data_IF_368157580291
#
_entry.id   IF_368157580291
#
_cell.length_a   1.000
_cell.length_b   1.000
_cell.length_c   1.000
_cell.angle_alpha   90.00
_cell.angle_beta   90.00
_cell.angle_gamma   90.00
#
_symmetry.space_group_name_H-M   'P 1'
#
loop_
_entity.id
_entity.type
_entity.pdbx_description
1 polymer ?
#
# COMPACT_ATOMS: atom_id res chain seq x y z
N UNK A 1 16.49 11.49 -42.84
CA UNK A 1 17.26 11.60 -41.35
C UNK A 1 16.54 11.52 -40.40
N UNK A 2 15.37 12.69 -40.88
CA UNK A 2 14.43 13.01 -39.43
C UNK A 2 13.35 12.03 -39.03
N UNK A 3 13.42 11.36 -39.63
CA UNK A 3 12.18 10.28 -39.20
C UNK A 3 12.79 8.87 -38.50
N UNK A 4 14.27 9.37 -38.55
CA UNK A 4 15.03 7.72 -37.30
C UNK A 4 15.19 8.90 -36.03
N UNK A 5 15.72 10.53 -36.10
CA UNK A 5 15.62 10.32 -35.16
C UNK A 5 14.38 11.00 -34.19
N UNK A 6 13.13 11.01 -34.60
CA UNK A 6 11.71 11.34 -34.08
C UNK A 6 11.68 9.82 -33.36
N UNK A 7 12.05 8.60 -34.12
CA UNK A 7 11.70 7.54 -33.37
C UNK A 7 12.66 7.15 -32.30
N UNK A 8 14.46 7.60 -32.01
CA UNK A 8 14.90 7.69 -31.24
C UNK A 8 14.38 8.54 -30.07
N UNK A 9 13.61 9.70 -30.14
CA UNK A 9 13.52 10.47 -29.29
C UNK A 9 12.57 9.62 -28.44
N UNK A 10 11.23 9.21 -29.17
CA UNK A 10 10.13 8.43 -28.52
C UNK A 10 10.37 6.99 -28.17
N UNK A 11 11.79 6.82 -28.33
CA UNK A 11 12.18 5.41 -27.51
C UNK A 11 12.74 6.07 -26.32
N UNK A 12 13.71 6.89 -26.23
CA UNK A 12 14.21 7.83 -25.08
C UNK A 12 13.47 8.26 -23.94
N UNK A 13 12.45 8.60 -24.68
CA UNK A 13 11.25 9.20 -23.77
C UNK A 13 10.57 8.09 -22.87
N UNK A 14 9.65 7.00 -23.90
CA UNK A 14 9.66 6.05 -23.41
C UNK A 14 10.37 5.37 -21.88
N UNK A 15 11.54 5.04 -22.54
CA UNK A 15 12.20 4.40 -21.54
C UNK A 15 12.55 4.81 -20.26
N UNK A 16 12.50 6.65 -20.61
CA UNK A 16 13.23 7.36 -19.05
C UNK A 16 11.50 7.15 -18.01
N UNK A 17 10.22 7.19 -18.34
CA UNK A 17 9.23 7.34 -17.88
C UNK A 17 8.85 5.63 -17.46
N UNK A 18 9.36 4.29 -17.87
CA UNK A 18 8.74 3.06 -17.62
C UNK A 18 9.54 2.93 -15.75
N UNK A 19 10.41 3.63 -14.97
CA UNK A 19 10.59 3.28 -14.24
C UNK A 19 9.96 3.69 -13.32
N UNK A 20 9.18 4.85 -13.79
CA UNK A 20 7.98 5.93 -12.49
C UNK A 20 7.12 5.11 -12.46
N UNK A 21 6.44 4.17 -13.48
CA UNK A 21 5.24 3.33 -13.64
C UNK A 21 5.73 2.10 -11.92
N UNK A 22 6.21 1.73 -11.80
CA UNK A 22 7.12 0.86 -10.80
C UNK A 22 6.78 1.49 -9.20
N UNK A 23 7.22 2.21 -8.69
CA UNK A 23 7.39 2.97 -7.86
C UNK A 23 6.02 3.76 -7.77
N UNK A 24 4.85 3.66 -8.36
CA UNK A 24 3.32 4.43 -8.59
C UNK A 24 2.25 3.43 -8.18
N UNK A 25 2.49 2.22 -7.81
CA UNK A 25 2.15 1.05 -7.81
C UNK A 25 1.45 0.85 -6.14
N UNK A 26 0.33 0.97 -6.13
CA UNK A 26 -0.54 1.54 -5.18
C UNK A 26 -0.06 0.49 -3.95
N UNK A 27 0.33 0.43 -2.90
CA UNK A 27 0.81 0.16 -2.04
C UNK A 27 -0.48 -0.86 -1.27
N UNK A 28 -0.39 -1.97 -1.42
CA UNK A 28 -1.15 -2.92 -0.83
C UNK A 28 -1.68 -2.54 0.54
N UNK A 29 -2.84 -2.42 0.90
CA UNK A 29 -3.18 -1.52 2.13
C UNK A 29 -4.18 -2.93 2.42
N UNK A 30 -3.03 -3.67 3.52
CA UNK A 30 -3.19 -4.95 4.52
C UNK A 30 -4.73 -4.25 5.34
N UNK A 31 -6.01 -5.16 5.28
CA UNK A 31 -7.11 -4.86 6.04
C UNK A 31 -7.25 -5.98 6.82
N UNK A 32 -7.36 -6.17 8.08
CA UNK A 32 -7.19 -7.09 9.08
C UNK A 32 -9.03 -6.92 10.23
N UNK A 33 -9.52 -7.54 9.81
CA UNK A 33 -10.68 -7.96 10.75
C UNK A 33 -10.49 -8.49 11.96
N UNK A 34 -11.02 -7.81 13.24
CA UNK A 34 -11.65 -8.74 14.78
C UNK A 34 -12.71 -9.05 15.02
N UNK A 35 -13.33 -10.29 14.88
CA UNK A 35 -14.83 -10.84 15.04
C UNK A 35 -14.66 -11.12 16.52
N UNK A 36 -15.78 -11.10 17.06
CA UNK A 36 -15.83 -11.77 18.29
C UNK A 36 -17.39 -12.37 18.95
N UNK A 37 -17.49 -13.47 19.34
CA UNK A 37 -18.70 -13.94 20.03
C UNK A 37 -19.27 -13.73 20.99
N UNK A 38 -18.60 -12.40 21.54
CA UNK A 38 -19.07 -12.30 22.73
C UNK A 38 -19.61 -10.70 23.35
N UNK A 39 -20.04 -10.06 24.21
CA UNK A 39 -20.10 -8.49 23.98
C UNK A 39 -18.70 -7.67 23.91
N UNK A 40 -19.24 -6.60 23.17
CA UNK A 40 -17.94 -5.63 23.03
C UNK A 40 -17.15 -5.32 24.45
N UNK A 41 -17.80 -5.05 25.48
CA UNK A 41 -17.27 -4.45 26.94
C UNK A 41 -16.43 -6.13 27.38
N UNK A 42 -17.10 -6.97 27.19
CA UNK A 42 -16.63 -8.27 27.84
C UNK A 42 -15.01 -8.13 27.04
N UNK A 43 -15.07 -8.12 25.69
CA UNK A 43 -13.79 -8.65 25.02
C UNK A 43 -13.11 -7.23 25.00
N UNK A 44 -13.33 -6.15 25.24
CA UNK A 44 -12.29 -4.66 25.14
C UNK A 44 -10.97 -5.46 25.28
N UNK A 45 -10.69 -5.83 26.74
CA UNK A 45 -8.95 -6.32 26.84
C UNK A 45 -8.38 -7.28 25.60
N UNK A 46 -9.19 -7.95 25.38
CA UNK A 46 -8.39 -8.61 24.01
C UNK A 46 -8.41 -8.02 22.33
N UNK A 47 -9.63 -7.39 22.36
CA UNK A 47 -9.59 -6.46 21.08
C UNK A 47 -8.27 -5.15 20.87
N UNK A 48 -7.98 -5.12 22.49
CA UNK A 48 -6.90 -3.82 22.69
C UNK A 48 -5.91 -4.10 22.65
N UNK A 49 -5.65 -5.84 23.35
CA UNK A 49 -4.08 -6.77 23.27
C UNK A 49 -3.68 -6.85 21.59
N UNK A 50 -5.13 -7.33 20.87
CA UNK A 50 -4.82 -7.17 19.46
C UNK A 50 -4.32 -6.26 18.87
N UNK A 51 -5.00 -4.94 19.08
CA UNK A 51 -4.48 -3.56 17.97
C UNK A 51 -3.39 -3.24 18.35
N UNK A 52 -2.78 -3.77 20.09
CA UNK A 52 -1.51 -3.26 20.81
C UNK A 52 -0.54 -3.94 19.84
N UNK A 53 -0.55 -5.25 19.52
CA UNK A 53 0.30 -6.25 18.73
C UNK A 53 0.27 -5.90 17.34
N UNK A 54 -0.79 -5.58 16.60
CA UNK A 54 -0.46 -4.66 15.35
C UNK A 54 0.40 -3.68 15.40
N UNK A 55 0.33 -2.94 16.38
CA UNK A 55 0.56 -1.72 16.27
C UNK A 55 2.50 -1.81 16.79
N UNK A 56 2.99 -2.89 17.39
CA UNK A 56 4.26 -3.59 17.44
C UNK A 56 5.18 -3.93 16.21
N UNK A 57 3.98 -4.65 15.77
CA UNK A 57 4.24 -4.99 13.92
C UNK A 57 4.51 -4.00 13.10
N UNK A 58 4.38 -2.54 12.91
CA UNK A 58 4.26 -1.57 12.56
C UNK A 58 2.90 -1.17 11.69
N UNK A 59 1.79 -1.87 11.99
CA UNK A 59 0.19 -1.60 11.71
C UNK A 59 -0.22 -0.63 11.99
N UNK A 60 -0.58 0.74 11.76
CA UNK A 60 -1.03 1.68 11.93
C UNK A 60 -2.45 1.97 11.55
N UNK A 61 -3.36 1.90 12.23
CA UNK A 61 -5.03 1.92 11.92
C UNK A 61 -5.17 3.69 11.16
N UNK A 62 -5.99 3.22 10.27
CA UNK A 62 -6.27 4.71 9.26
C UNK A 62 -5.08 5.27 8.34
N UNK A 63 -3.88 4.84 8.36
CA UNK A 63 -2.83 5.66 7.37
C UNK A 63 -3.37 5.81 6.02
N UNK A 64 -4.42 5.13 5.22
CA UNK A 64 -4.58 5.36 3.81
C UNK A 64 -5.89 5.55 4.19
N UNK A 65 -5.82 7.51 4.44
CA UNK A 65 -7.40 7.65 4.11
C UNK A 65 -7.39 8.25 2.98
#
# INVERSE_FOLDING_TARGET
MVKKLSLAIVVAVVGAFVHLAQAQQPKKVHRTGYLSGTDPATDSARSEAFRQGLRELGYIEGQNK
#
